data_IF_842163912415
#
_entry.id   IF_842163912415
#
_cell.length_a   1.000
_cell.length_b   1.000
_cell.length_c   1.000
_cell.angle_alpha   90.00
_cell.angle_beta   90.00
_cell.angle_gamma   90.00
#
_symmetry.space_group_name_H-M   'P 1'
#
loop_
_entity.id
_entity.type
_entity.pdbx_description
1 polymer ?
#
# COMPACT_ATOMS: atom_id res chain seq x y z
N UNK A 1 -24.37 7.24 -2.49
CA UNK A 1 -24.27 8.79 -3.15
C UNK A 1 -24.23 8.74 -2.22
N UNK A 2 -22.86 9.74 -1.62
CA UNK A 2 -22.68 10.37 -0.43
C UNK A 2 -23.34 12.15 -0.77
N UNK A 3 -24.08 12.45 0.39
CA UNK A 3 -24.36 13.67 0.50
C UNK A 3 -23.68 14.78 0.64
N UNK A 4 -23.12 15.19 -0.16
CA UNK A 4 -22.45 16.23 0.05
C UNK A 4 -22.60 17.77 0.63
N UNK A 5 -23.68 18.18 0.07
CA UNK A 5 -24.24 19.40 0.19
C UNK A 5 -24.61 19.28 2.39
N UNK A 6 -25.34 18.18 2.33
CA UNK A 6 -25.75 18.35 4.01
C UNK A 6 -24.58 17.96 5.14
N UNK A 7 -23.37 17.33 4.11
CA UNK A 7 -22.30 16.91 4.60
C UNK A 7 -21.54 18.45 5.18
N UNK A 8 -21.61 19.38 4.63
CA UNK A 8 -21.32 20.68 4.69
C UNK A 8 -22.13 21.81 5.08
N UNK A 9 -23.43 21.56 5.06
CA UNK A 9 -24.41 22.16 5.57
C UNK A 9 -24.05 22.75 7.25
N UNK A 10 -23.89 23.73 7.44
CA UNK A 10 -23.44 23.82 9.31
C UNK A 10 -24.43 23.84 10.16
N UNK A 11 -23.75 23.26 11.16
CA UNK A 11 -24.82 22.28 12.19
C UNK A 11 -26.39 23.21 12.77
N UNK A 12 -25.74 24.43 12.91
CA UNK A 12 -26.61 25.87 13.34
C UNK A 12 -25.84 27.15 12.99
N UNK A 13 -27.05 28.10 13.01
CA UNK A 13 -26.38 29.39 12.90
C UNK A 13 -25.43 29.53 14.00
N UNK A 14 -25.57 29.40 15.34
CA UNK A 14 -24.74 29.95 16.46
C UNK A 14 -23.59 28.81 16.61
N UNK A 15 -23.51 27.51 16.27
CA UNK A 15 -22.65 26.73 16.46
C UNK A 15 -22.38 25.94 14.85
N UNK A 16 -21.38 26.85 14.22
CA UNK A 16 -21.78 26.31 12.83
C UNK A 16 -20.83 24.62 12.46
N UNK A 17 -20.34 24.68 13.15
CA UNK A 17 -19.36 23.59 13.64
C UNK A 17 -19.80 22.42 14.98
N UNK A 18 -20.65 22.25 15.53
CA UNK A 18 -21.47 22.07 16.70
C UNK A 18 -20.06 21.68 17.94
N UNK A 19 -20.80 20.48 18.32
CA UNK A 19 -20.18 20.05 19.43
C UNK A 19 -18.64 19.23 19.16
N UNK A 20 -17.42 19.34 20.14
CA UNK A 20 -16.78 18.57 20.44
C UNK A 20 -16.84 17.23 20.94
N UNK A 21 -17.19 15.79 19.84
CA UNK A 21 -18.12 14.84 20.86
C UNK A 21 -16.72 13.76 21.57
N UNK A 22 -15.64 14.53 21.15
CA UNK A 22 -14.67 13.72 22.54
C UNK A 22 -14.47 13.90 23.47
N UNK A 23 -15.66 14.90 24.11
CA UNK A 23 -15.62 15.79 25.17
C UNK A 23 -17.19 15.17 26.06
N UNK A 24 -17.32 14.29 25.12
CA UNK A 24 -18.96 14.27 25.51
C UNK A 24 -18.74 12.17 25.15
N UNK A 25 -18.38 12.05 26.31
CA UNK A 25 -17.23 10.52 26.58
C UNK A 25 -19.17 9.60 26.06
N UNK A 26 -19.94 10.21 26.20
CA UNK A 26 -21.34 8.80 25.88
C UNK A 26 -21.13 9.02 24.38
N UNK A 27 -21.40 10.29 23.96
CA UNK A 27 -21.57 10.28 22.31
C UNK A 27 -20.70 9.63 21.38
N UNK A 28 -19.12 9.94 21.77
CA UNK A 28 -18.04 9.32 21.22
C UNK A 28 -17.85 8.51 21.46
N UNK A 29 -17.76 7.38 22.41
CA UNK A 29 -17.47 6.01 22.70
C UNK A 29 -18.54 5.27 21.68
N UNK A 30 -19.72 5.19 21.27
CA UNK A 30 -20.13 4.29 20.47
C UNK A 30 -19.77 4.87 19.10
N UNK A 31 -19.25 5.85 18.24
CA UNK A 31 -18.79 6.13 17.26
C UNK A 31 -17.02 5.69 17.19
N UNK A 32 -16.70 5.84 18.36
CA UNK A 32 -15.35 4.68 18.17
C UNK A 32 -15.71 3.32 18.19
N UNK A 33 -16.61 2.63 18.79
CA UNK A 33 -17.06 1.40 19.13
C UNK A 33 -17.15 0.94 17.70
N UNK A 34 -18.00 1.49 16.62
CA UNK A 34 -18.25 1.48 15.94
C UNK A 34 -17.20 1.12 14.78
N UNK A 35 -16.27 1.96 14.81
CA UNK A 35 -14.63 2.18 14.48
C UNK A 35 -13.86 0.92 14.39
N UNK A 36 -14.09 0.68 15.57
CA UNK A 36 -13.18 -0.13 16.36
C UNK A 36 -13.55 -1.89 15.59
N UNK A 37 -14.81 -2.12 15.60
CA UNK A 37 -15.59 -3.37 15.05
C UNK A 37 -15.83 -3.34 13.55
N UNK A 38 -15.83 -2.23 12.42
CA UNK A 38 -15.36 -2.06 11.20
C UNK A 38 -13.90 -2.44 10.84
N UNK A 39 -12.85 -1.94 12.15
CA UNK A 39 -11.20 -2.18 11.80
C UNK A 39 -11.32 -3.97 12.06
N UNK A 40 -12.18 -4.31 12.92
CA UNK A 40 -11.30 -5.58 13.68
C UNK A 40 -12.15 -7.02 12.23
N UNK A 41 -13.63 -6.35 12.19
CA UNK A 41 -14.43 -7.42 11.10
C UNK A 41 -13.18 -7.59 9.59
N UNK A 42 -13.03 -6.33 9.34
CA UNK A 42 -11.98 -6.16 8.08
C UNK A 42 -10.94 -6.86 8.20
N UNK A 43 -9.89 -6.80 9.40
CA UNK A 43 -8.74 -7.25 9.72
C UNK A 43 -8.85 -9.02 9.57
N UNK A 44 -10.07 -9.35 10.42
CA UNK A 44 -10.70 -10.95 10.51
C UNK A 44 -10.72 -11.13 8.83
N UNK A 45 -11.73 -10.74 7.85
CA UNK A 45 -11.69 -11.30 6.48
C UNK A 45 -10.35 -10.91 5.80
N UNK A 46 -9.26 -10.52 5.71
CA UNK A 46 -7.71 -10.26 5.60
C UNK A 46 -7.36 -11.59 5.78
N UNK A 47 -7.22 -11.70 7.18
CA UNK A 47 -6.28 -12.57 7.67
C UNK A 47 -6.96 -14.48 7.66
N UNK A 48 -8.08 -14.77 7.62
CA UNK A 48 -8.82 -15.74 7.82
C UNK A 48 -8.34 -16.28 5.90
N UNK A 49 -7.79 -17.64 6.07
CA UNK A 49 -7.78 -18.10 5.06
C UNK A 49 -9.49 -18.81 4.69
N UNK A 50 -9.38 -18.83 2.85
CA UNK A 50 -10.59 -18.69 2.52
C UNK A 50 -11.72 -17.99 2.71
N UNK A 51 -11.31 -16.58 3.42
CA UNK A 51 -12.51 -16.05 3.74
C UNK A 51 -13.50 -15.28 2.50
N UNK A 52 -13.30 -14.90 1.94
CA UNK A 52 -14.01 -15.01 0.40
C UNK A 52 -15.31 -15.68 0.00
N UNK A 53 -15.08 -17.36 0.88
CA UNK A 53 -16.27 -18.13 0.78
C UNK A 53 -17.15 -18.36 2.23
N UNK A 54 -16.81 -17.11 2.91
CA UNK A 54 -17.14 -17.59 4.16
C UNK A 54 -18.56 -16.12 4.33
N UNK A 55 -19.67 -16.52 3.79
CA UNK A 55 -20.86 -15.36 4.16
C UNK A 55 -20.98 -14.78 5.28
N UNK A 56 -20.33 -14.85 6.37
CA UNK A 56 -20.67 -14.53 7.76
C UNK A 56 -19.86 -13.78 8.04
N UNK A 57 -18.72 -13.92 7.71
CA UNK A 57 -17.35 -12.72 7.60
C UNK A 57 -17.55 -11.47 6.70
N UNK A 58 -18.32 -12.20 5.64
CA UNK A 58 -18.56 -11.12 4.55
C UNK A 58 -19.84 -10.27 5.16
N UNK A 59 -20.76 -10.93 5.28
CA UNK A 59 -21.96 -10.03 5.91
C UNK A 59 -21.02 -9.47 7.02
N UNK A 60 -20.88 -9.80 8.08
CA UNK A 60 -20.34 -8.70 9.55
C UNK A 60 -19.23 -7.89 8.94
N UNK A 61 -18.72 -8.41 8.39
CA UNK A 61 -17.30 -6.78 7.64
C UNK A 61 -18.66 -5.83 6.97
N UNK A 62 -19.27 -6.40 6.11
CA UNK A 62 -20.53 -5.16 5.61
C UNK A 62 -21.31 -4.20 6.48
N UNK A 63 -21.64 -5.17 7.57
CA UNK A 63 -22.57 -4.59 8.62
C UNK A 63 -21.81 -3.76 8.98
N UNK A 64 -20.55 -3.77 9.92
CA UNK A 64 -20.16 -2.96 10.56
C UNK A 64 -19.17 -1.83 9.73
N UNK A 65 -18.96 -1.92 8.38
CA UNK A 65 -18.80 -1.01 8.09
C UNK A 65 -20.06 0.19 7.50
N UNK A 66 -21.63 -0.73 7.10
CA UNK A 66 -22.31 0.29 7.53
C UNK A 66 -22.66 0.79 8.27
N UNK A 67 -22.63 0.48 9.81
CA UNK A 67 -23.14 1.16 10.83
C UNK A 67 -22.24 2.31 11.26
N UNK A 68 -20.67 2.13 11.18
CA UNK A 68 -19.69 3.44 10.73
C UNK A 68 -20.31 4.21 9.98
N UNK A 69 -20.41 3.91 8.78
CA UNK A 69 -21.06 4.71 7.67
C UNK A 69 -21.84 6.00 8.24
N UNK A 70 -23.03 4.99 8.73
CA UNK A 70 -24.35 6.10 9.30
C UNK A 70 -24.13 6.85 10.33
N UNK A 71 -23.58 6.33 11.43
CA UNK A 71 -23.32 7.01 12.81
C UNK A 71 -22.35 7.93 12.22
N UNK A 72 -20.95 7.76 11.51
CA UNK A 72 -20.34 9.12 11.42
C UNK A 72 -21.38 9.99 10.27
N UNK A 73 -22.31 9.65 9.38
CA UNK A 73 -22.87 10.68 8.82
C UNK A 73 -23.70 11.34 9.76
N UNK A 74 -23.94 10.80 10.38
CA UNK A 74 -25.39 11.59 11.27
C UNK A 74 -24.87 12.31 12.69
N UNK A 75 -23.50 11.83 12.75
CA UNK A 75 -22.50 13.14 13.40
C UNK A 75 -21.82 13.98 12.83
N UNK A 76 -22.17 13.79 11.71
CA UNK A 76 -21.18 14.91 10.88
C UNK A 76 -22.18 15.75 10.23
N UNK A 77 -23.39 15.40 10.64
CA UNK A 77 -24.73 16.05 10.26
C UNK A 77 -25.68 16.74 10.73
N UNK A 78 -26.02 15.96 12.47
CA UNK A 78 -26.29 16.58 13.16
C UNK A 78 -25.62 17.34 14.07
N UNK A 79 -24.37 16.98 14.64
CA UNK A 79 -23.57 17.16 16.08
C UNK A 79 -22.31 17.72 15.89
N UNK A 80 -21.74 17.43 15.03
CA UNK A 80 -20.26 18.00 14.71
C UNK A 80 -19.66 18.37 13.47
N UNK A 81 -18.86 19.27 12.98
CA UNK A 81 -18.05 18.92 11.70
C UNK A 81 -16.45 18.86 12.65
N UNK A 82 -16.22 17.33 12.30
CA UNK A 82 -15.15 17.10 12.89
C UNK A 82 -13.85 16.10 11.86
N UNK A 83 -12.88 16.42 11.47
CA UNK A 83 -12.10 15.80 10.94
C UNK A 83 -11.95 14.46 11.11
N UNK A 84 -11.44 13.87 12.02
CA UNK A 84 -10.97 12.90 12.52
C UNK A 84 -12.30 11.81 12.17
N UNK A 85 -13.55 12.45 12.73
CA UNK A 85 -14.89 11.62 12.37
C UNK A 85 -15.14 11.97 10.49
N UNK A 86 -14.73 12.77 10.50
CA UNK A 86 -15.09 12.73 8.66
C UNK A 86 -13.73 11.64 8.22
N UNK A 87 -12.77 11.75 8.03
CA UNK A 87 -11.53 10.24 8.00
C UNK A 87 -12.23 9.44 7.83
N UNK A 88 -12.94 8.56 9.02
CA UNK A 88 -13.80 7.72 9.37
C UNK A 88 -14.46 7.48 8.43
N UNK A 89 -15.54 8.19 8.06
CA UNK A 89 -16.49 8.26 7.03
C UNK A 89 -15.89 7.98 5.27
N UNK A 90 -14.92 8.86 5.46
CA UNK A 90 -14.03 8.48 4.01
C UNK A 90 -13.92 7.18 3.83
N UNK A 91 -13.37 6.72 4.66
CA UNK A 91 -12.52 5.22 5.00
C UNK A 91 -13.52 4.00 4.42
N UNK A 92 -14.84 4.63 4.84
CA UNK A 92 -16.14 3.66 5.22
C UNK A 92 -16.94 3.66 3.53
N UNK A 93 -16.57 4.50 2.98
CA UNK A 93 -16.67 4.65 1.61
C UNK A 93 -16.33 3.78 0.96
N UNK A 94 -15.15 2.85 0.89
CA UNK A 94 -14.61 2.03 0.54
C UNK A 94 -15.63 0.59 0.29
N UNK A 95 -16.09 0.13 1.31
CA UNK A 95 -17.05 -0.74 1.22
C UNK A 95 -18.81 -0.50 1.03
N UNK A 96 -18.83 0.21 -0.06
CA UNK A 96 -20.05 0.75 -0.26
C UNK A 96 -19.87 -0.20 -1.67
N UNK A 97 -21.31 -0.12 -2.36
CA UNK A 97 -21.27 -0.79 -3.76
C UNK A 97 -21.04 -0.16 -5.20
N UNK A 98 -20.72 1.27 -4.86
CA UNK A 98 -19.90 2.17 -5.99
C UNK A 98 -18.73 3.13 -4.96
N UNK A 99 -17.76 2.31 -4.96
CA UNK A 99 -16.68 2.53 -3.65
C UNK A 99 -15.95 4.04 -4.15
N UNK A 100 -15.30 3.66 -5.77
CA UNK A 100 -14.67 5.30 -6.09
C UNK A 100 -15.46 6.23 -6.21
N UNK A 101 -16.74 6.48 -6.52
CA UNK A 101 -17.86 7.57 -6.41
C UNK A 101 -17.73 7.66 -5.32
N UNK A 102 -18.31 7.50 -3.94
CA UNK A 102 -18.60 7.00 -2.82
C UNK A 102 -16.85 7.88 -2.23
N UNK A 103 -15.79 7.65 -2.74
CA UNK A 103 -14.61 8.20 -2.38
C UNK A 103 -14.30 9.46 -2.60
N UNK A 104 -14.77 9.36 -4.05
CA UNK A 104 -14.56 10.82 -4.95
C UNK A 104 -15.64 12.07 -4.21
N UNK A 105 -17.05 11.65 -4.16
CA UNK A 105 -17.52 12.46 -3.30
C UNK A 105 -17.26 12.82 -2.13
N UNK A 106 -16.90 11.80 -0.94
CA UNK A 106 -16.38 12.23 0.14
C UNK A 106 -15.55 12.99 0.55
N UNK A 107 -14.28 12.94 -0.36
CA UNK A 107 -13.15 13.47 -0.26
C UNK A 107 -13.33 14.98 -0.60
N UNK A 108 -14.08 15.31 -1.49
CA UNK A 108 -14.27 16.63 -2.02
C UNK A 108 -14.98 17.31 -0.78
N UNK A 109 -15.86 16.68 0.63
CA UNK A 109 -16.00 16.96 1.74
C UNK A 109 -15.07 17.39 2.37
N UNK A 110 -13.78 16.73 2.72
CA UNK A 110 -12.62 17.10 3.32
C UNK A 110 -12.06 18.92 3.17
N UNK A 111 -12.18 19.10 1.77
CA UNK A 111 -11.94 20.33 1.00
C UNK A 111 -12.80 21.72 1.93
N UNK A 112 -14.02 21.04 1.23
CA UNK A 112 -14.99 21.84 1.89
C UNK A 112 -15.12 22.31 3.66
N UNK A 113 -14.93 20.86 4.07
CA UNK A 113 -14.00 21.33 5.72
C UNK A 113 -13.32 22.34 6.14
N UNK A 114 -12.15 21.88 5.51
CA UNK A 114 -11.35 23.01 5.51
C UNK A 114 -11.23 24.22 5.17
N UNK A 115 -11.85 24.71 4.43
CA UNK A 115 -12.40 25.67 3.33
C UNK A 115 -13.15 26.91 4.54
N UNK A 116 -14.27 25.79 4.74
CA UNK A 116 -15.69 26.28 5.13
C UNK A 116 -15.34 26.55 6.89
N UNK A 117 -14.59 25.56 7.68
CA UNK A 117 -14.99 25.52 8.97
C UNK A 117 -14.03 25.62 9.75
N UNK A 118 -12.60 26.12 8.99
CA UNK A 118 -11.46 25.97 9.62
C UNK A 118 -11.10 26.21 11.25
N UNK A 119 -11.63 27.76 10.92
CA UNK A 119 -11.63 28.05 13.13
C UNK A 119 -12.24 27.39 13.85
N UNK A 120 -13.19 26.96 13.94
CA UNK A 120 -14.03 26.28 14.91
C UNK A 120 -13.80 24.85 14.65
N UNK A 121 -13.53 24.09 13.65
CA UNK A 121 -13.42 22.99 13.07
C UNK A 121 -12.75 21.83 14.29
N UNK A 122 -13.43 21.09 14.65
CA UNK A 122 -13.31 19.49 15.86
C UNK A 122 -12.01 18.96 14.75
N UNK A 123 -11.28 18.21 15.36
CA UNK A 123 -10.92 17.99 16.69
C UNK A 123 -10.22 19.35 17.00
N UNK A 124 -10.60 20.06 19.19
CA UNK A 124 -10.27 21.03 19.18
C UNK A 124 -9.62 20.73 20.33
N UNK A 125 -8.73 21.69 20.94
CA UNK A 125 -7.67 21.74 22.07
C UNK A 125 -9.05 22.28 23.39
N UNK A 126 -9.40 21.29 24.37
CA UNK A 126 -9.93 22.48 25.40
C UNK A 126 -8.96 23.61 25.95
N UNK A 127 -9.58 24.68 26.17
CA UNK A 127 -9.47 25.57 26.93
C UNK A 127 -8.17 25.63 27.66
N UNK A 128 -8.69 24.72 29.18
CA UNK A 128 -7.69 24.42 30.28
C UNK A 128 -6.57 23.40 29.80
N UNK A 129 -6.34 23.55 28.58
CA UNK A 129 -5.66 22.25 28.00
C UNK A 129 -4.44 22.93 26.91
N UNK A 130 -4.88 24.57 26.83
CA UNK A 130 -4.13 25.31 25.58
C UNK A 130 -2.81 25.84 26.97
N UNK A 131 -1.67 25.53 26.24
CA UNK A 131 -0.49 25.85 27.41
C UNK A 131 -0.22 27.30 26.85
N UNK A 132 -0.12 28.16 25.26
CA UNK A 132 0.27 29.22 25.00
C UNK A 132 -0.77 30.64 25.80
N UNK A 133 -0.10 31.58 26.39
CA UNK A 133 -0.94 32.50 26.96
C UNK A 133 -0.50 33.71 26.01
N UNK A 134 -0.38 33.39 24.61
CA UNK A 134 -0.65 34.70 23.36
C UNK A 134 -1.72 33.70 22.32
N UNK A 135 -2.51 34.63 21.90
CA UNK A 135 -2.78 34.37 20.53
C UNK A 135 -2.56 33.61 19.71
N UNK A 136 -1.03 33.86 19.19
CA UNK A 136 -0.09 33.23 18.14
C UNK A 136 -0.17 31.70 18.42
N UNK A 137 0.66 31.44 19.75
CA UNK A 137 0.99 30.17 20.88
C UNK A 137 -0.18 29.51 20.82
N UNK A 138 -1.59 29.72 20.86
CA UNK A 138 -2.94 29.00 21.20
C UNK A 138 -3.58 28.32 19.67
N UNK A 139 -3.48 29.46 18.53
CA UNK A 139 -3.56 28.59 17.51
C UNK A 139 -2.85 28.05 17.19
N UNK A 140 -1.28 28.11 16.94
CA UNK A 140 -0.47 26.88 16.64
C UNK A 140 -0.95 25.49 17.16
N UNK A 141 -1.08 25.45 18.89
CA UNK A 141 -1.36 24.30 19.51
C UNK A 141 -2.78 23.95 18.85
N UNK A 142 -4.01 24.46 18.73
CA UNK A 142 -5.09 24.24 17.78
C UNK A 142 -5.18 23.60 16.69
N UNK A 143 -3.51 24.18 15.62
CA UNK A 143 -4.09 24.14 14.18
C UNK A 143 -3.05 22.35 14.40
N UNK A 144 -1.50 22.09 15.38
CA UNK A 144 -0.95 21.25 15.41
C UNK A 144 -2.26 19.50 16.09
N UNK A 145 -3.07 19.92 17.00
CA UNK A 145 -3.87 18.96 17.56
C UNK A 145 -4.93 18.55 16.66
N UNK A 146 -5.51 19.89 15.64
CA UNK A 146 -6.63 19.39 14.64
C UNK A 146 -6.38 18.86 13.79
N UNK A 147 -4.93 18.88 13.06
CA UNK A 147 -4.18 17.96 12.02
C UNK A 147 -4.08 16.66 12.37
N UNK A 148 -3.02 16.62 13.45
CA UNK A 148 -2.65 15.24 13.81
C UNK A 148 -4.03 14.25 13.37
N UNK A 149 -5.14 14.45 13.75
CA UNK A 149 -5.65 12.84 13.58
C UNK A 149 -6.17 12.54 12.39
N UNK A 150 -6.25 13.37 11.22
CA UNK A 150 -5.95 12.73 9.68
C UNK A 150 -4.42 11.47 9.25
N UNK A 151 -3.51 11.27 10.52
CA UNK A 151 -2.63 10.73 10.08
C UNK A 151 -3.46 9.09 9.92
N UNK A 152 -4.41 9.02 10.62
CA UNK A 152 -5.42 7.71 10.27
C UNK A 152 -5.87 7.44 8.92
N UNK A 153 -6.31 8.60 7.90
CA UNK A 153 -6.52 8.60 7.14
C UNK A 153 -5.71 8.28 6.12
N UNK A 154 -4.59 9.01 6.17
CA UNK A 154 -3.71 9.52 4.98
C UNK A 154 -2.11 8.97 5.25
N UNK A 155 -2.04 8.21 6.34
CA UNK A 155 -0.81 7.44 6.68
C UNK A 155 0.73 8.20 7.16
N UNK A 156 1.75 7.48 7.57
CA UNK A 156 2.79 7.79 8.06
C UNK A 156 3.56 6.95 6.93
N UNK A 157 3.16 6.21 5.99
CA UNK A 157 3.97 4.90 4.81
C UNK A 157 2.89 4.81 4.04
N UNK A 158 3.03 3.87 3.29
CA UNK A 158 2.53 3.97 1.99
C UNK A 158 1.44 3.07 2.56
N UNK A 159 1.68 1.82 3.49
CA UNK A 159 0.55 0.76 4.62
C UNK A 159 0.03 1.20 5.20
N UNK A 160 0.31 2.34 5.94
CA UNK A 160 -0.74 2.63 7.41
C UNK A 160 -1.92 3.52 6.62
N UNK A 161 -2.23 4.04 5.82
CA UNK A 161 -3.38 4.73 5.20
C UNK A 161 -4.39 3.70 5.03
N UNK A 162 -5.49 4.53 5.51
CA UNK A 162 -6.50 3.89 5.48
C UNK A 162 -7.52 3.36 3.85
N UNK A 163 -6.71 3.51 2.87
CA UNK A 163 -7.25 3.32 2.10
C UNK A 163 -6.16 2.07 1.32
N UNK A 164 -5.49 1.99 1.96
CA UNK A 164 -4.07 0.81 1.27
C UNK A 164 -4.23 -0.44 1.10
N UNK A 165 -4.68 -1.26 1.91
CA UNK A 165 -5.56 -2.58 2.02
C UNK A 165 -6.87 -2.41 0.91
N UNK A 166 -7.86 -1.57 1.83
CA UNK A 166 -9.12 -2.05 0.87
C UNK A 166 -9.31 -1.91 -0.44
N UNK A 167 -8.29 -0.80 -1.29
CA UNK A 167 -7.87 -0.62 -2.60
C UNK A 167 -7.44 -1.70 -3.25
N UNK A 168 -6.75 -2.66 -2.52
CA UNK A 168 -6.49 -3.80 -3.22
C UNK A 168 -7.23 -4.69 -3.39
N UNK A 169 -8.29 -4.61 -2.64
CA UNK A 169 -9.45 -5.83 -2.54
C UNK A 169 -10.68 -4.87 -3.16
N UNK A 170 -10.97 -4.05 -3.90
CA UNK A 170 -12.07 -3.16 -4.47
C UNK A 170 -11.40 -3.95 -6.16
N UNK A 171 -12.50 -4.49 -6.66
CA UNK A 171 -12.78 -4.63 -8.00
C UNK A 171 -12.07 -3.10 -8.93
N UNK A 172 -10.65 -3.01 -9.41
CA UNK A 172 -10.10 -2.39 -10.39
C UNK A 172 -10.29 -1.99 -11.92
N UNK A 173 -10.63 -3.02 -12.48
CA UNK A 173 -10.98 -3.59 -13.49
C UNK A 173 -12.21 -4.86 -13.62
N UNK A 174 -13.71 -4.37 -13.57
CA UNK A 174 -14.68 -5.40 -13.39
C UNK A 174 -14.06 -6.64 -11.79
N UNK A 175 -13.67 -7.56 -11.89
CA UNK A 175 -13.54 -8.04 -10.67
C UNK A 175 -11.90 -8.51 -10.78
N UNK A 176 -10.89 -7.70 -11.84
CA UNK A 176 -9.59 -8.19 -11.17
C UNK A 176 -8.92 -6.67 -10.13
N UNK A 177 -8.77 -7.37 -9.34
CA UNK A 177 -8.30 -6.10 -8.14
C UNK A 177 -6.73 -5.79 -8.07
N UNK A 178 -6.48 -4.39 -7.76
CA UNK A 178 -4.95 -4.12 -7.39
C UNK A 178 -4.11 -4.82 -7.02
N UNK A 179 -4.77 -5.69 -5.95
CA UNK A 179 -4.11 -7.25 -5.36
C UNK A 179 -3.98 -7.96 -6.36
N UNK A 180 -4.27 -8.10 -7.33
CA UNK A 180 -3.74 -8.91 -8.09
C UNK A 180 -3.18 -9.01 -9.26
N UNK A 181 -3.10 -7.42 -9.72
CA UNK A 181 -1.34 -6.85 -9.87
C UNK A 181 -0.62 -6.86 -9.40
N UNK A 182 -0.58 -6.74 -8.40
CA UNK A 182 1.13 -6.57 -7.22
C UNK A 182 1.33 -8.12 -7.14
N UNK A 183 0.50 -9.32 -7.47
CA UNK A 183 0.39 -10.90 -7.27
C UNK A 183 1.48 -11.06 -8.59
N UNK A 184 0.57 -10.69 -9.77
CA UNK A 184 1.02 -10.59 -11.09
C UNK A 184 2.40 -10.67 -11.21
N UNK A 185 2.20 -9.11 -11.13
CA UNK A 185 3.62 -8.54 -11.05
C UNK A 185 5.01 -8.99 -10.00
N UNK A 186 5.00 -10.30 -8.55
CA UNK A 186 5.71 -10.44 -8.30
C UNK A 186 5.71 -11.92 -8.70
N UNK A 187 4.76 -12.66 -9.45
CA UNK A 187 4.98 -13.90 -9.85
C UNK A 187 5.12 -13.92 -11.85
N UNK A 188 5.44 -12.58 -12.48
CA UNK A 188 5.98 -12.54 -13.24
C UNK A 188 4.71 -13.01 -14.41
N UNK A 189 3.63 -12.98 -14.12
CA UNK A 189 2.53 -13.88 -15.03
C UNK A 189 1.61 -12.17 -15.40
N UNK A 190 1.79 -10.86 -15.66
CA UNK A 190 1.56 -9.41 -15.84
C UNK A 190 0.75 -9.73 -17.35
N UNK A 191 1.09 -10.94 -17.89
CA UNK A 191 0.78 -10.58 -19.58
C UNK A 191 -0.71 -11.08 -19.84
N UNK A 192 -0.54 -12.55 -18.95
CA UNK A 192 -2.03 -13.09 -18.51
C UNK A 192 -3.29 -11.97 -18.29
N UNK A 193 -2.47 -11.15 -16.95
CA UNK A 193 -3.61 -10.34 -16.26
C UNK A 193 -4.01 -9.21 -17.58
N UNK A 194 -2.97 -8.93 -17.71
CA UNK A 194 -3.00 -7.97 -18.91
C UNK A 194 -4.27 -7.92 -20.20
N UNK A 195 -4.01 -9.68 -20.67
CA UNK A 195 -5.24 -10.32 -21.47
C UNK A 195 -6.31 -9.96 -21.26
N UNK A 196 -6.72 -10.38 -20.12
CA UNK A 196 -7.65 -10.48 -19.12
C UNK A 196 -8.20 -9.42 -19.30
N UNK A 197 -8.17 -8.29 -18.45
CA UNK A 197 -8.27 -6.78 -18.38
C UNK A 197 -8.74 -6.37 -19.20
N UNK A 198 -8.40 -6.38 -20.78
CA UNK A 198 -8.02 -6.17 -22.05
C UNK A 198 -9.78 -6.69 -22.74
N UNK A 199 -10.08 -7.87 -21.96
CA UNK A 199 -11.42 -8.39 -22.06
C UNK A 199 -12.34 -7.96 -21.56
N UNK A 200 -12.41 -7.67 -20.73
CA UNK A 200 -13.31 -7.24 -19.41
C UNK A 200 -13.34 -5.71 -19.75
N UNK A 201 -12.50 -4.86 -20.37
CA UNK A 201 -12.49 -3.17 -20.50
C UNK A 201 -13.76 -2.66 -21.10
N UNK A 202 -14.40 -1.60 -20.02
CA UNK A 202 -15.93 -1.13 -20.59
C UNK A 202 -15.73 0.32 -20.64
N UNK A 203 -16.77 1.37 -20.27
CA UNK A 203 -16.95 2.45 -20.32
C UNK A 203 -16.56 2.72 -18.29
N UNK A 204 -17.23 1.63 -17.66
CA UNK A 204 -16.89 1.91 -16.56
C UNK A 204 -15.27 1.75 -15.74
N UNK A 205 -14.48 1.17 -16.55
CA UNK A 205 -13.00 1.12 -16.33
C UNK A 205 -12.87 2.94 -16.30
N UNK A 206 -12.72 3.42 -17.68
CA UNK A 206 -12.77 4.68 -17.95
C UNK A 206 -13.26 5.34 -16.29
N UNK A 207 -14.55 5.35 -16.19
CA UNK A 207 -14.87 6.24 -15.34
C UNK A 207 -14.13 5.84 -13.62
N UNK A 208 -14.06 4.55 -13.60
CA UNK A 208 -12.97 4.19 -12.63
C UNK A 208 -11.97 4.89 -12.37
N UNK A 209 -10.74 5.41 -13.36
CA UNK A 209 -10.04 6.40 -13.48
C UNK A 209 -9.77 7.58 -13.69
N UNK A 210 -11.39 7.71 -14.02
CA UNK A 210 -12.12 9.23 -13.49
C UNK A 210 -11.93 9.66 -12.07
N UNK A 211 -12.66 9.00 -11.53
CA UNK A 211 -13.40 8.79 -9.88
C UNK A 211 -11.78 9.04 -9.30
N UNK A 212 -11.37 7.96 -9.45
CA UNK A 212 -9.73 7.55 -8.92
C UNK A 212 -9.13 9.38 -9.12
N UNK A 213 -8.78 9.79 -10.14
CA UNK A 213 -8.04 10.66 -10.57
C UNK A 213 -8.67 11.98 -9.94
N UNK A 214 -10.17 11.89 -9.37
CA UNK A 214 -11.26 13.65 -8.97
C UNK A 214 -10.47 13.01 -7.04
N UNK A 215 -10.79 11.82 -6.97
CA UNK A 215 -10.20 11.68 -5.43
C UNK A 215 -8.78 12.18 -5.01
N UNK A 216 -7.73 11.64 -6.20
CA UNK A 216 -6.31 11.90 -6.06
C UNK A 216 -6.31 13.70 -5.78
N UNK A 217 -6.83 14.59 -6.80
CA UNK A 217 -7.25 15.68 -7.16
C UNK A 217 -7.74 16.88 -5.53
N UNK A 218 -9.13 15.80 -4.83
CA UNK A 218 -9.54 16.22 -3.82
C UNK A 218 -8.49 16.13 -2.39
N UNK A 219 -7.58 15.08 -2.32
CA UNK A 219 -6.81 15.24 -1.51
C UNK A 219 -5.71 16.47 -1.93
N UNK A 220 -5.25 16.18 -3.03
CA UNK A 220 -4.23 17.47 -3.47
C UNK A 220 -4.72 19.11 -2.52
N UNK A 221 -5.97 19.26 -3.00
CA UNK A 221 -6.91 20.61 -2.50
C UNK A 221 -6.96 20.25 -1.34
N UNK A 222 -7.25 19.69 -0.30
CA UNK A 222 -7.23 19.65 0.98
C UNK A 222 -5.56 19.48 1.49
N UNK A 223 -4.63 19.18 1.42
CA UNK A 223 -3.18 18.90 1.77
C UNK A 223 -3.09 20.53 1.01
N UNK A 224 -3.36 21.19 0.10
CA UNK A 224 -3.22 22.82 -0.11
C UNK A 224 -3.71 23.46 0.97
N UNK A 225 -4.75 23.56 1.16
CA UNK A 225 -5.76 24.23 2.12
C UNK A 225 -5.18 23.86 3.39
N UNK A 226 -4.91 23.09 4.21
CA UNK A 226 -4.09 23.03 4.94
C UNK A 226 -2.89 23.39 5.46
N UNK A 227 -1.95 22.90 4.24
CA UNK A 227 -1.09 23.37 4.49
C UNK A 227 -0.53 25.77 4.17
N UNK A 228 -1.82 26.11 3.70
CA UNK A 228 -2.06 27.27 3.79
C UNK A 228 -2.60 27.78 5.24
N UNK A 229 -3.46 27.07 5.68
CA UNK A 229 -3.94 27.39 6.96
C UNK A 229 -2.95 27.18 8.32
N UNK A 230 -1.80 26.16 8.35
CA UNK A 230 -0.72 25.78 9.03
C UNK A 230 0.60 26.72 8.87
N UNK A 231 0.42 27.13 7.48
CA UNK A 231 1.41 28.10 7.11
C UNK A 231 1.68 29.81 8.27
N UNK A 232 -0.16 30.08 8.35
CA UNK A 232 -0.54 31.54 9.15
C UNK A 232 -0.13 31.34 10.73
N UNK A 233 0.40 29.95 10.78
CA UNK A 233 0.62 29.93 12.38
C UNK A 233 1.58 29.14 12.49
N UNK A 234 2.73 29.20 11.75
CA UNK A 234 3.61 28.30 11.59
C UNK A 234 3.75 26.85 12.15
N UNK A 235 2.91 26.53 11.96
CA UNK A 235 2.85 24.97 11.59
C UNK A 235 3.04 24.18 10.65
N UNK A 236 3.91 22.96 10.90
CA UNK A 236 4.44 22.02 9.79
C UNK A 236 3.19 21.13 9.27
N UNK A 237 2.56 21.20 8.46
CA UNK A 237 1.71 20.12 7.86
C UNK A 237 2.05 19.51 7.40
N UNK A 238 0.67 18.29 7.57
CA UNK A 238 0.66 16.83 7.73
C UNK A 238 1.26 16.32 5.95
N UNK A 239 1.59 15.91 5.74
CA UNK A 239 1.30 15.27 3.71
C UNK A 239 0.75 14.15 3.87
N UNK A 240 0.04 14.49 2.48
CA UNK A 240 -0.88 13.23 2.10
C UNK A 240 -0.58 12.45 0.58
N UNK A 241 1.02 12.58 0.72
CA UNK A 241 1.85 12.04 0.12
C UNK A 241 1.57 10.80 -0.35
N UNK A 242 1.35 9.76 1.06
CA UNK A 242 0.94 7.89 0.67
C UNK A 242 -0.39 7.46 0.52
N UNK A 243 -1.89 8.42 0.87
CA UNK A 243 -2.39 8.28 0.52
C UNK A 243 -3.19 8.43 -1.18
N UNK A 244 -2.23 9.72 -1.43
CA UNK A 244 -1.89 10.22 -3.04
C UNK A 244 -1.68 9.07 -4.08
N UNK A 245 -0.11 8.43 -3.00
CA UNK A 245 0.64 7.15 -4.19
C UNK A 245 -0.56 5.94 -4.07
N UNK A 246 -1.27 5.88 -2.68
CA UNK A 246 -2.38 4.30 -3.04
C UNK A 246 -2.86 4.68 -4.42
N UNK A 247 -3.80 5.58 -4.81
CA UNK A 247 -4.27 6.41 -6.27
C UNK A 247 -3.82 6.04 -6.85
N UNK A 248 -2.54 6.81 -6.92
CA UNK A 248 -2.09 7.19 -8.16
C UNK A 248 -1.48 5.30 -8.95
N UNK A 249 -1.21 4.61 -7.78
CA UNK A 249 -0.46 3.43 -7.91
C UNK A 249 -1.56 2.44 -8.69
N UNK A 250 -2.64 2.86 -8.26
CA UNK A 250 -3.87 2.29 -8.94
C UNK A 250 -4.24 2.57 -10.55
N UNK A 251 -4.52 3.85 -10.62
CA UNK A 251 -4.62 4.46 -11.91
C UNK A 251 -3.48 4.17 -12.90
N UNK A 252 -2.11 3.64 -12.51
CA UNK A 252 -1.29 3.70 -13.36
C UNK A 252 -1.00 1.98 -13.44
N UNK A 253 -1.97 0.81 -12.42
CA UNK A 253 -1.89 -0.28 -12.40
C UNK A 253 -3.26 -0.60 -13.69
N UNK A 254 -4.03 0.42 -13.96
CA UNK A 254 -4.97 0.21 -14.65
C UNK A 254 -4.96 0.77 -16.14
N UNK A 255 -3.81 1.35 -15.98
CA UNK A 255 -2.86 1.94 -17.31
C UNK A 255 -1.68 1.02 -17.59
N UNK A 256 -1.65 0.49 -17.17
CA UNK A 256 -0.22 -0.72 -17.75
C UNK A 256 -1.13 -1.59 -18.50
N UNK A 257 -2.19 -1.95 -17.33
CA UNK A 257 -3.18 -3.50 -18.00
C UNK A 257 -4.20 -3.31 -19.14
N UNK A 258 -4.61 -1.76 -19.35
CA UNK A 258 -5.81 -1.25 -20.08
C UNK A 258 -5.70 -0.11 -21.18
N UNK A 259 -4.21 0.39 -21.31
CA UNK A 259 -4.01 1.79 -21.10
C UNK A 259 -3.98 1.29 -23.45
N UNK A 260 -3.71 0.26 -23.94
CA UNK A 260 -3.93 0.09 -25.25
C UNK A 260 -5.35 -0.24 -25.75
N UNK A 261 -6.48 0.12 -24.68
CA UNK A 261 -8.03 -0.11 -25.24
C UNK A 261 -8.09 1.32 -25.12
N UNK A 262 -7.80 2.33 -24.68
CA UNK A 262 -8.25 3.80 -24.93
C UNK A 262 -7.80 4.75 -25.90
N UNK A 263 -8.17 5.03 -26.57
CA UNK A 263 -8.22 5.94 -27.66
C UNK A 263 -7.02 7.10 -27.65
N UNK A 264 -7.06 7.54 -26.16
CA UNK A 264 -6.06 8.59 -25.88
C UNK A 264 -6.59 8.51 -23.71
N UNK A 265 -5.56 8.20 -23.28
CA UNK A 265 -5.48 7.94 -22.35
C UNK A 265 -6.06 9.51 -21.33
N UNK A 266 -7.11 9.11 -20.61
CA UNK A 266 -7.71 10.67 -20.27
C UNK A 266 -7.34 11.46 -19.33
N UNK A 267 -6.32 10.75 -18.81
CA UNK A 267 -5.24 11.96 -17.42
C UNK A 267 -3.54 12.57 -18.22
N UNK A 268 -3.53 13.43 -17.78
CA UNK A 268 -2.17 13.96 -17.90
C UNK A 268 -0.89 13.61 -16.71
N UNK A 269 0.57 14.07 -16.65
CA UNK A 269 1.14 13.46 -16.10
C UNK A 269 0.85 13.86 -14.48
N UNK A 270 -0.04 14.98 -14.33
CA UNK A 270 -0.21 15.48 -12.85
C UNK A 270 -1.68 14.78 -12.10
N UNK A 271 -2.14 13.44 -13.38
CA UNK A 271 -3.44 12.85 -13.01
C UNK A 271 -4.71 14.03 -12.62
N UNK A 272 -4.77 14.72 -14.21
CA UNK A 272 -5.68 15.42 -14.38
C UNK A 272 -6.20 15.62 -15.45
N UNK A 273 -7.60 15.24 -15.89
CA UNK A 273 -8.18 15.15 -16.98
C UNK A 273 -7.52 16.17 -18.22
N UNK A 274 -7.35 15.34 -18.78
CA UNK A 274 -6.68 15.78 -20.65
C UNK A 274 -8.10 16.98 -21.30
N UNK A 275 -8.01 18.08 -21.26
CA UNK A 275 -9.05 19.25 -21.67
C UNK A 275 -8.95 18.64 -23.43
N UNK A 276 -9.89 18.50 -24.06
CA UNK A 276 -10.20 18.09 -25.32
C UNK A 276 -9.54 19.43 -26.03
N UNK A 277 -8.29 19.76 -26.65
CA UNK A 277 -7.86 20.63 -27.41
C UNK A 277 -8.94 20.55 -28.32
N UNK A 278 -9.81 21.82 -28.82
CA UNK A 278 -10.52 21.77 -30.13
C UNK A 278 -9.23 21.98 -30.94
N UNK A 279 -8.98 21.08 -31.67
CA UNK A 279 -7.75 21.18 -32.54
C UNK A 279 -8.26 22.26 -33.54
N UNK A 280 -7.38 23.48 -33.51
CA UNK A 280 -7.03 23.94 -34.53
C UNK A 280 -6.13 23.59 -34.92
N UNK A 281 -5.94 23.50 -36.98
CA UNK A 281 -5.65 22.87 -37.37
C UNK A 281 -4.18 23.42 -37.65
N UNK A 282 -3.12 22.85 -36.80
CA UNK A 282 -1.63 23.20 -37.24
C UNK A 282 -1.35 23.36 -38.43
N UNK A 283 -1.49 24.45 -39.68
CA UNK A 283 -0.56 24.50 -40.80
C UNK A 283 0.82 23.81 -40.75
N UNK A 284 1.33 23.60 -41.90
CA UNK A 284 2.25 22.57 -41.88
C UNK A 284 3.66 23.01 -41.74
N UNK A 285 4.88 22.24 -41.48
CA UNK A 285 6.33 22.37 -41.69
C UNK A 285 6.64 23.38 -42.65
N UNK A 286 7.05 24.40 -42.20
CA UNK A 286 8.53 25.46 -43.11
C UNK A 286 9.95 24.82 -42.89
N UNK A 287 10.37 24.46 -43.98
CA UNK A 287 11.87 24.21 -44.91
C UNK A 287 12.30 25.54 -44.68
N UNK A 288 13.64 25.70 -44.26
CA UNK A 288 14.10 26.74 -44.73
C UNK A 288 14.28 27.33 -46.16
N UNK A 289 14.34 28.19 -46.78
CA UNK A 289 14.66 29.23 -48.04
C UNK A 289 15.83 29.62 -47.43
N UNK A 290 16.70 29.89 -48.10
CA UNK A 290 17.74 30.51 -48.31
C UNK A 290 17.91 31.49 -49.26
N UNK A 291 17.73 33.29 -49.20
CA UNK A 291 18.22 34.28 -50.27
C UNK A 291 18.98 35.38 -49.46
N UNK A 292 20.58 35.88 -49.45
CA UNK A 292 21.23 37.34 -49.20
C UNK A 292 20.71 38.05 -48.75
N UNK A 293 21.57 39.08 -48.31
CA UNK A 293 22.23 40.12 -48.73
C UNK A 293 21.56 41.55 -49.01
N UNK A 294 22.06 42.53 -48.77
CA UNK A 294 22.90 43.45 -48.27
C UNK A 294 22.17 44.97 -47.15
N UNK A 295 22.29 45.82 -46.48
CA UNK A 295 23.78 46.78 -46.65
C UNK A 295 23.94 47.57 -45.46
N UNK A 296 24.89 47.23 -44.55
CA UNK A 296 25.34 48.01 -43.68
C UNK A 296 25.19 49.75 -43.33
N UNK A 297 24.84 50.23 -42.22
CA UNK A 297 26.06 51.49 -41.34
C UNK A 297 25.55 51.61 -39.68
N UNK A 298 26.60 52.04 -39.00
CA UNK A 298 27.56 52.27 -38.09
C UNK A 298 27.30 51.90 -36.56
N UNK A 299 28.19 52.01 -35.64
CA UNK A 299 28.41 51.02 -34.09
C UNK A 299 28.29 52.64 -32.74
N UNK A 300 28.60 52.20 -32.18
CA UNK A 300 29.08 51.34 -31.36
C UNK A 300 28.89 51.48 -29.71
N UNK A 301 29.31 50.10 -28.84
CA UNK A 301 29.94 50.14 -28.06
C UNK A 301 29.95 48.77 -26.82
N UNK A 302 31.73 48.26 -26.58
CA UNK A 302 31.80 46.88 -26.29
C UNK A 302 32.24 46.68 -24.71
N UNK A 303 32.50 46.13 -24.51
CA UNK A 303 33.35 44.40 -24.83
C UNK A 303 33.19 43.07 -23.33
N UNK A 304 33.09 42.31 -23.46
CA UNK A 304 33.45 40.91 -22.59
C UNK A 304 34.11 40.24 -23.26
N UNK A 305 35.38 39.77 -22.99
CA UNK A 305 36.44 38.89 -23.29
C UNK A 305 35.54 37.00 -23.66
N UNK A 306 35.24 36.38 -24.73
CA UNK A 306 36.82 35.46 -25.78
C UNK A 306 36.45 34.45 -24.61
N UNK A 307 36.40 32.89 -24.73
CA UNK A 307 37.12 32.12 -25.57
C UNK A 307 38.46 31.05 -25.35
N UNK A 308 38.45 29.97 -25.58
CA UNK A 308 38.45 29.31 -27.26
C UNK A 308 38.29 27.57 -26.61
N UNK A 309 37.73 26.83 -27.45
CA UNK A 309 37.96 26.32 -28.69
C UNK A 309 38.55 24.76 -28.89
N UNK A 310 38.18 23.96 -29.92
CA UNK A 310 38.45 22.41 -30.24
C UNK A 310 39.97 23.18 -31.38
N UNK A 311 39.92 22.02 -31.99
CA UNK A 311 39.38 21.27 -33.20
C UNK A 311 40.09 19.62 -33.75
N UNK A 312 39.64 19.92 -34.52
CA UNK A 312 39.23 18.60 -35.33
C UNK A 312 40.02 18.39 -37.01
N UNK A 313 40.50 17.44 -37.13
CA UNK A 313 40.68 17.07 -38.46
C UNK A 313 42.41 16.47 -39.17
N UNK A 314 41.66 15.22 -40.08
CA UNK A 314 42.87 14.49 -40.29
C UNK A 314 43.65 15.23 -41.66
N UNK A 315 44.80 14.18 -41.85
CA UNK A 315 45.40 13.43 -42.61
C UNK A 315 46.64 13.03 -43.33
N UNK A 316 46.78 12.47 -43.88
CA UNK A 316 48.23 11.66 -44.43
C UNK A 316 49.11 10.72 -44.18
N UNK A 317 49.04 9.51 -44.75
CA UNK A 317 50.11 8.37 -44.41
C UNK A 317 51.27 8.79 -45.12
N UNK A 318 52.61 7.97 -44.90
CA UNK A 318 52.95 6.65 -45.53
C UNK A 318 53.49 5.25 -45.11
N UNK A 319 53.52 4.65 -46.16
CA UNK A 319 53.97 3.14 -46.13
C UNK A 319 55.41 2.43 -45.08
N UNK A 320 55.50 1.67 -44.46
CA UNK A 320 56.60 0.88 -44.94
C UNK A 320 56.40 -0.38 -43.32
N UNK A 321 56.91 -1.77 -44.43
CA UNK A 321 56.78 -3.05 -44.02
C UNK A 321 57.66 -3.44 -42.87
N UNK A 322 57.94 -4.58 -41.98
CA UNK A 322 57.41 -5.13 -40.98
C UNK A 322 58.66 -6.00 -40.13
N UNK A 323 58.42 -5.92 -38.94
CA UNK A 323 59.36 -6.65 -37.75
C UNK A 323 58.70 -7.40 -36.80
N UNK A 324 59.13 -8.29 -36.31
CA UNK A 324 58.98 -9.63 -35.44
C UNK A 324 59.61 -9.22 -34.27
N UNK A 325 59.09 -8.78 -33.01
CA UNK A 325 59.04 -9.60 -31.57
C UNK A 325 58.15 -8.70 -30.68
N UNK A 326 58.29 -10.23 -29.87
CA UNK A 326 58.04 -10.59 -28.42
C UNK A 326 56.65 -10.10 -27.78
N UNK A 327 55.74 -10.64 -27.16
CA UNK A 327 54.60 -10.47 -26.61
C UNK A 327 55.37 -10.05 -24.66
N UNK A 328 54.18 -8.63 -24.13
CA UNK A 328 53.89 -7.96 -23.26
C UNK A 328 52.83 -8.22 -22.72
N UNK A 329 52.09 -8.50 -21.42
CA UNK A 329 51.17 -9.19 -21.17
C UNK A 329 49.88 -7.59 -21.61
N UNK A 330 48.92 -8.45 -21.67
CA UNK A 330 48.05 -7.50 -22.62
C UNK A 330 47.47 -7.24 -20.91
N UNK A 331 47.34 -5.92 -20.31
CA UNK A 331 46.63 -5.44 -19.38
C UNK A 331 45.32 -5.26 -19.76
N UNK A 332 44.21 -6.03 -18.91
CA UNK A 332 43.20 -6.11 -19.23
C UNK A 332 42.33 -4.34 -18.97
N UNK A 333 40.92 -4.05 -19.69
CA UNK A 333 40.56 -2.61 -19.00
C UNK A 333 39.83 -2.76 -17.84
N UNK A 334 39.79 -1.92 -17.20
CA UNK A 334 39.55 -1.64 -16.01
C UNK A 334 37.96 -1.74 -16.12
N UNK A 335 36.56 -3.16 -15.37
CA UNK A 335 35.75 -2.77 -15.24
C UNK A 335 35.51 -2.52 -13.91
N UNK A 336 34.96 -0.97 -13.86
CA UNK A 336 34.45 -0.61 -12.57
C UNK A 336 33.03 -1.27 -11.95
N UNK A 337 32.52 -1.88 -11.61
CA UNK A 337 31.27 -1.89 -10.74
C UNK A 337 30.53 -3.68 -10.98
N UNK A 338 31.54 -4.28 -11.59
CA UNK A 338 31.00 -5.55 -11.34
C UNK A 338 31.39 -6.67 -10.09
N UNK A 339 30.34 -7.18 -9.42
CA UNK A 339 30.38 -7.84 -8.12
C UNK A 339 30.11 -9.09 -8.68
N UNK A 340 31.68 -9.76 -8.74
CA UNK A 340 31.82 -10.98 -9.35
C UNK A 340 31.71 -12.09 -8.02
N UNK A 341 32.11 -11.97 -7.34
CA UNK A 341 32.00 -12.93 -6.13
C UNK A 341 30.87 -12.20 -4.97
N UNK A 342 30.66 -13.32 -3.83
CA UNK A 342 29.59 -13.25 -2.82
C UNK A 342 30.57 -12.35 -2.22
N UNK A 343 31.80 -12.77 -1.68
CA UNK A 343 33.25 -11.85 -1.22
C UNK A 343 33.15 -10.31 -1.44
N UNK A 344 33.61 -10.66 -2.49
CA UNK A 344 33.32 -8.99 -3.03
C UNK A 344 32.42 -7.86 -2.52
N UNK A 345 30.88 -8.89 -2.82
CA UNK A 345 30.05 -7.94 -2.40
C UNK A 345 29.87 -7.57 -0.47
N UNK A 346 30.02 -8.82 -0.25
CA UNK A 346 30.22 -8.66 1.49
C UNK A 346 31.64 -7.16 1.91
N UNK A 347 32.67 -7.15 0.56
CA UNK A 347 33.66 -6.00 1.23
C UNK A 347 33.44 -4.88 0.55
N UNK A 348 32.70 -4.85 -0.38
CA UNK A 348 31.74 -3.19 -0.61
C UNK A 348 31.15 -2.91 0.12
N UNK A 349 30.00 -3.65 1.05
CA UNK A 349 29.23 -3.49 1.90
C UNK A 349 30.48 -3.28 3.31
N UNK A 350 30.92 -3.62 3.51
CA UNK A 350 32.08 -3.84 4.87
C UNK A 350 32.98 -2.00 4.34
N UNK A 351 32.90 -1.66 3.35
CA UNK A 351 33.47 -0.25 3.00
C UNK A 351 32.29 0.76 3.10
N UNK A 352 31.13 0.42 2.90
CA UNK A 352 29.73 1.18 2.76
C UNK A 352 29.35 1.55 4.67
N UNK A 353 29.54 0.20 5.36
CA UNK A 353 29.39 0.33 6.71
C UNK A 353 30.62 0.83 7.82
N UNK A 354 31.80 1.07 6.89
CA UNK A 354 32.81 2.12 7.70
C UNK A 354 32.75 3.19 7.23
N UNK A 355 31.83 3.93 6.39
CA UNK A 355 31.42 4.89 6.10
C UNK A 355 30.74 5.10 6.77
N UNK A 356 29.77 4.74 7.06
CA UNK A 356 28.38 5.20 8.67
C UNK A 356 28.79 5.42 9.48
N UNK A 357 30.25 4.57 10.00
CA UNK A 357 30.65 4.34 11.14
C UNK A 357 31.25 5.57 10.87
N UNK A 358 32.42 6.56 10.41
CA UNK A 358 32.75 7.27 10.41
C UNK A 358 32.11 8.64 10.43
N UNK A 359 31.20 8.85 9.40
CA UNK A 359 30.26 9.68 9.32
C UNK A 359 28.97 10.38 10.05
N UNK A 360 28.31 8.76 10.89
CA UNK A 360 26.93 8.67 11.90
C UNK A 360 27.44 7.53 12.66
N UNK A 361 28.38 8.30 13.59
CA UNK A 361 28.42 6.82 14.77
C UNK A 361 27.47 6.51 15.50
N UNK A 362 26.34 7.05 15.41
CA UNK A 362 25.42 6.34 16.03
C UNK A 362 24.48 6.17 15.70
N UNK A 363 24.26 6.35 13.81
CA UNK A 363 23.55 5.10 13.57
C UNK A 363 23.32 3.48 13.20
N UNK A 364 22.32 3.31 13.21
CA UNK A 364 22.24 1.70 13.43
C UNK A 364 22.53 0.91 12.13
N UNK A 365 22.61 1.74 11.04
CA UNK A 365 22.57 1.71 9.74
C UNK A 365 24.47 0.52 9.95
N UNK A 366 25.41 1.29 10.49
CA UNK A 366 26.61 0.90 10.59
C UNK A 366 26.72 -0.68 10.98
N UNK A 367 26.14 -0.70 12.12
CA UNK A 367 25.66 -2.17 12.79
C UNK A 367 25.12 -2.94 12.38
N UNK A 368 23.97 -2.66 11.48
CA UNK A 368 23.17 -3.11 10.87
C UNK A 368 24.06 -4.29 9.19
N UNK A 369 24.71 -3.48 9.08
CA UNK A 369 25.32 -3.59 7.63
C UNK A 369 26.36 -4.58 7.72
N UNK A 370 26.95 -4.34 8.99
CA UNK A 370 28.24 -5.59 9.69
C UNK A 370 27.21 -6.72 10.03
N UNK A 371 26.03 -6.75 11.06
CA UNK A 371 25.36 -7.63 11.07
C UNK A 371 25.10 -8.72 9.98
N UNK A 372 24.44 -7.85 8.85
CA UNK A 372 24.10 -8.47 7.22
C UNK A 372 24.98 -9.06 6.73
N UNK A 373 25.97 -8.81 6.78
CA UNK A 373 27.80 -9.53 6.58
C UNK A 373 27.80 -10.84 7.30
N UNK A 374 27.50 -10.59 8.38
CA UNK A 374 28.06 -11.69 9.43
C UNK A 374 26.81 -12.98 9.18
N UNK A 375 25.18 -12.30 8.94
CA UNK A 375 24.80 -13.22 8.67
C UNK A 375 24.83 -14.24 7.48
N UNK A 376 25.65 -13.23 6.23
CA UNK A 376 26.13 -13.94 5.28
C UNK A 376 26.93 -14.98 5.76
N UNK A 377 28.18 -15.20 6.23
CA UNK A 377 28.87 -15.83 6.29
C UNK A 377 28.51 -17.30 6.85
N UNK A 378 27.12 -17.02 8.11
CA UNK A 378 26.43 -18.43 8.74
C UNK A 378 25.89 -19.61 7.72
N UNK A 379 26.37 -20.75 8.43
CA UNK A 379 25.36 -21.75 7.66
C UNK A 379 23.36 -21.70 7.94
N UNK A 380 22.52 -21.86 8.03
CA UNK A 380 21.41 -21.69 7.87
C UNK A 380 20.87 -22.41 9.37
N UNK A 381 21.30 -22.95 9.76
CA UNK A 381 20.67 -23.98 10.45
C UNK A 381 21.76 -22.62 12.14
N UNK A 382 22.73 -22.13 12.06
CA UNK A 382 23.15 -21.47 12.54
C UNK A 382 22.51 -20.05 12.97
N UNK A 383 21.98 -19.43 12.07
CA UNK A 383 21.48 -18.21 11.74
C UNK A 383 19.90 -18.21 12.37
N UNK A 384 19.25 -19.38 11.85
CA UNK A 384 17.91 -19.37 12.77
C UNK A 384 17.97 -19.61 14.05
N UNK A 385 19.03 -20.42 14.70
CA UNK A 385 19.24 -20.36 16.12
C UNK A 385 19.63 -18.80 16.75
N UNK A 386 20.35 -18.06 15.89
CA UNK A 386 20.67 -16.73 16.30
C UNK A 386 19.17 -15.72 16.28
N UNK A 387 18.76 -15.90 14.95
CA UNK A 387 17.42 -15.31 14.92
C UNK A 387 16.41 -15.39 15.79
N UNK A 388 16.18 -17.11 16.46
CA UNK A 388 14.74 -17.58 17.50
C UNK A 388 15.41 -16.96 18.75
N UNK A 389 16.93 -16.24 18.94
CA UNK A 389 17.40 -16.27 20.25
C UNK A 389 17.59 -17.38 21.07
N UNK A 390 17.62 -18.69 20.64
CA UNK A 390 17.68 -20.01 21.18
C UNK A 390 16.38 -20.84 21.71
N UNK A 391 15.54 -20.05 20.75
CA UNK A 391 13.88 -20.61 21.56
C UNK A 391 13.71 -21.82 20.69
N UNK A 392 14.61 -22.84 21.33
CA UNK A 392 14.40 -24.35 20.61
C UNK A 392 12.96 -24.71 20.26
N UNK A 393 11.49 -24.11 20.94
CA UNK A 393 10.52 -24.92 20.00
C UNK A 393 9.93 -24.31 18.80
N UNK A 394 10.69 -22.87 18.76
CA UNK A 394 10.46 -22.41 17.00
C UNK A 394 11.53 -22.75 16.08
N UNK A 395 12.52 -23.76 16.32
CA UNK A 395 13.84 -24.00 15.79
C UNK A 395 13.30 -25.42 14.92
N UNK A 396 12.82 -26.41 16.08
CA UNK A 396 12.40 -27.53 16.33
C UNK A 396 10.98 -27.49 15.05
N UNK A 397 10.00 -26.53 15.30
CA UNK A 397 9.09 -26.85 14.63
C UNK A 397 9.73 -26.27 12.73
N UNK A 398 10.41 -24.88 12.88
CA UNK A 398 11.13 -25.21 11.57
C UNK A 398 12.38 -26.64 10.69
N UNK A 399 12.24 -26.76 11.28
CA UNK A 399 13.25 -28.24 11.26
C UNK A 399 12.31 -29.34 10.51
N UNK A 400 11.49 -29.61 11.39
CA UNK A 400 10.64 -30.74 11.08
C UNK A 400 9.28 -30.12 9.62
N UNK A 401 9.36 -28.78 9.38
CA UNK A 401 8.40 -28.59 8.57
C UNK A 401 9.10 -28.30 7.40
N UNK A 402 10.74 -28.23 7.21
CA UNK A 402 11.85 -28.19 6.36
C UNK A 402 12.59 -29.51 5.96
N UNK A 403 12.35 -30.49 6.31
CA UNK A 403 12.73 -32.19 6.75
C UNK A 403 14.11 -31.97 7.04
N UNK A 404 14.82 -30.73 7.52
CA UNK A 404 15.93 -30.97 7.65
C UNK A 404 16.77 -32.07 9.15
N UNK A 405 15.55 -32.43 9.17
CA UNK A 405 15.65 -33.23 10.62
C UNK A 405 15.88 -34.82 9.95
N UNK A 406 16.29 -35.10 8.65
CA UNK A 406 16.67 -36.59 8.08
C UNK A 406 17.24 -36.67 6.88
N UNK A 407 19.04 -36.58 7.57
CA UNK A 407 19.60 -36.32 6.16
C UNK A 407 19.88 -37.59 5.41
N UNK A 408 19.53 -38.77 6.24
CA UNK A 408 19.90 -40.04 5.74
C UNK A 408 19.76 -40.43 4.18
N UNK A 409 19.74 -40.46 3.59
CA UNK A 409 19.85 -41.07 1.78
C UNK A 409 18.78 -42.17 1.94
N UNK A 410 17.45 -42.15 1.44
CA UNK A 410 16.58 -43.83 1.37
C UNK A 410 17.16 -44.39 0.43
N UNK A 411 17.43 -45.72 1.05
CA UNK A 411 18.20 -46.53 0.32
C UNK A 411 17.05 -47.08 -0.74
N UNK A 412 17.33 -46.91 -2.05
CA UNK A 412 16.53 -47.62 -3.27
C UNK A 412 16.34 -48.44 -3.68
N UNK A 413 17.38 -49.27 -3.06
CA UNK A 413 18.14 -50.66 -3.67
C UNK A 413 16.83 -51.98 -3.78
N UNK A 414 15.64 -51.89 -3.14
CA UNK A 414 14.45 -52.75 -2.89
C UNK A 414 12.61 -52.37 -3.85
N UNK A 415 13.70 -51.53 -4.41
CA UNK A 415 12.34 -50.82 -5.68
C UNK A 415 12.53 -51.29 -6.56
N UNK A 416 12.06 -52.58 -6.85
CA UNK A 416 12.05 -53.19 -8.30
C UNK A 416 11.14 -52.42 -9.10
N UNK A 417 11.51 -52.41 -10.32
CA UNK A 417 11.01 -51.18 -11.21
C UNK A 417 10.01 -52.40 -12.18
N UNK A 418 8.54 -52.82 -11.94
CA UNK A 418 7.71 -53.28 -12.90
C UNK A 418 7.06 -52.71 -13.80
N UNK A 419 8.14 -53.05 -14.97
CA UNK A 419 7.83 -53.52 -16.46
C UNK A 419 6.66 -54.02 -16.47
N UNK A 420 5.64 -53.21 -17.18
CA UNK A 420 4.41 -53.54 -17.64
C UNK A 420 4.52 -54.17 -19.09
N UNK A 421 4.24 -55.36 -19.05
CA UNK A 421 4.06 -55.64 -20.54
C UNK A 421 3.40 -56.07 -21.03
N UNK A 422 2.84 -55.79 -22.17
CA UNK A 422 1.74 -56.14 -22.71
C UNK A 422 1.45 -57.55 -23.37
N UNK A 423 0.63 -58.45 -23.65
CA UNK A 423 0.94 -59.38 -24.33
C UNK A 423 -0.66 -60.08 -24.15
N UNK A 424 -1.59 -60.55 -25.07
CA UNK A 424 -2.55 -61.41 -25.57
C UNK A 424 -2.45 -62.93 -25.19
N UNK A 425 -3.83 -63.07 -24.84
CA UNK A 425 -4.56 -64.31 -25.49
C UNK A 425 -4.02 -65.82 -24.60
N UNK A 426 -5.42 -66.66 -24.39
CA UNK A 426 -5.80 -67.50 -24.59
C UNK A 426 -4.64 -69.16 -23.73
N UNK A 427 -6.42 -69.99 -22.22
CA UNK A 427 -6.93 -71.00 -22.94
C UNK A 427 -7.53 -71.34 -20.88
N UNK A 428 -8.38 -71.77 -20.94
CA UNK A 428 -9.17 -73.09 -20.27
C UNK A 428 -8.18 -73.51 -19.22
N UNK A 429 -9.07 -73.19 -17.88
CA UNK A 429 -9.90 -74.66 -17.23
C UNK A 429 -10.58 -74.24 -15.85
N UNK A 430 -11.64 -74.94 -15.41
CA UNK A 430 -12.66 -75.28 -14.18
C UNK A 430 -12.46 -75.07 -13.16
N UNK A 431 -13.58 -74.72 -12.17
CA UNK A 431 -14.05 -74.45 -10.88
C UNK A 431 -13.42 -74.36 -10.00
N UNK A 432 -13.96 -74.19 -9.01
CA UNK A 432 -15.69 -74.23 -8.50
C UNK A 432 -16.21 -72.85 -7.71
N UNK A 433 -17.24 -73.32 -7.47
CA UNK A 433 -18.59 -72.32 -6.76
C UNK A 433 -18.06 -71.91 -5.41
N UNK A 434 -18.25 -70.68 -4.74
CA UNK A 434 -18.88 -70.43 -3.88
C UNK A 434 -19.04 -68.62 -3.39
N UNK A 435 -20.43 -68.43 -3.46
CA UNK A 435 -21.20 -67.37 -3.65
C UNK A 435 -21.42 -66.95 -1.59
N UNK A 436 -20.88 -65.50 -1.33
CA UNK A 436 -21.54 -65.16 0.04
C UNK A 436 -21.43 -63.32 0.07
N UNK A 437 -22.43 -62.83 0.26
CA UNK A 437 -23.12 -61.32 -0.46
C UNK A 437 -22.12 -60.23 1.01
N UNK A 438 -21.80 -58.97 0.68
CA UNK A 438 -21.53 -57.76 1.27
C UNK A 438 -22.83 -57.40 2.17
N UNK A 439 -22.23 -57.23 3.34
CA UNK A 439 -23.50 -55.69 3.36
C UNK A 439 -22.31 -54.26 3.80
N UNK A 440 -22.70 -53.52 2.98
CA UNK A 440 -22.49 -51.75 3.62
C UNK A 440 -23.09 -51.09 5.44
N UNK A 441 -22.64 -50.16 6.02
CA UNK A 441 -23.18 -49.27 6.51
C UNK A 441 -23.57 -48.39 6.25
N UNK A 442 -25.06 -47.61 7.10
CA UNK A 442 -25.59 -46.25 6.95
C UNK A 442 -24.84 -45.91 8.26
N UNK A 443 -25.34 -44.42 8.22
CA UNK A 443 -25.36 -43.55 9.28
C UNK A 443 -26.48 -43.02 9.69
N UNK A 444 -26.64 -43.11 11.07
CA UNK A 444 -28.27 -41.83 11.43
C UNK A 444 -27.75 -41.28 12.62
N UNK A 445 -28.38 -40.24 12.85
CA UNK A 445 -27.87 -38.88 13.29
C UNK A 445 -29.17 -38.86 14.58
N UNK A 446 -29.30 -38.06 15.63
CA UNK A 446 -30.08 -37.47 16.86
C UNK A 446 -29.48 -36.57 17.49
N UNK A 447 -30.99 -35.89 17.90
CA UNK A 447 -30.42 -34.82 18.33
C UNK A 447 -31.09 -35.02 19.72
N UNK A 448 -30.92 -33.91 20.78
CA UNK A 448 -32.09 -33.91 22.21
C UNK A 448 -32.85 -32.58 22.33
N UNK A 449 -33.81 -32.46 22.42
CA UNK A 449 -34.73 -31.33 23.25
C UNK A 449 -34.42 -30.72 24.27
N UNK A 450 -35.24 -29.69 24.61
CA UNK A 450 -35.23 -29.21 26.14
C UNK A 450 -35.50 -29.81 27.31
N UNK A 451 -35.49 -28.73 28.61
CA UNK A 451 -36.88 -28.40 29.67
C UNK A 451 -36.33 -28.15 30.64
N UNK A 452 -36.49 -27.12 31.15
CA UNK A 452 -36.93 -26.04 32.50
C UNK A 452 -35.64 -26.39 33.53
N UNK A 453 -36.00 -25.13 34.27
CA UNK A 453 -34.99 -24.33 35.37
C UNK A 453 -35.84 -25.00 36.41
N UNK A 454 -34.79 -24.48 37.44
CA UNK A 454 -35.28 -23.98 38.79
C UNK A 454 -34.19 -23.70 39.69
N UNK A 455 -33.95 -22.36 40.44
CA UNK A 455 -32.82 -21.66 41.50
C UNK A 455 -33.32 -22.44 42.60
N UNK A 456 -31.81 -22.32 43.45
CA UNK A 456 -31.95 -20.87 44.53
C UNK A 456 -30.49 -20.29 45.02
N UNK A 457 -30.76 -19.37 45.69
CA UNK A 457 -29.75 -18.44 46.22
C UNK A 457 -28.62 -18.42 47.47
N UNK A 458 -27.44 -18.88 47.56
CA UNK A 458 -27.04 -17.56 48.79
C UNK A 458 -25.49 -17.55 48.09
N UNK A 459 -24.75 -16.71 48.87
CA UNK A 459 -24.17 -15.43 49.03
C UNK A 459 -22.94 -15.55 49.48
N UNK A 460 -21.57 -14.91 49.35
CA UNK A 460 -20.91 -13.93 50.19
C UNK A 460 -18.79 -14.57 50.02
N UNK A 461 -18.45 -13.29 50.01
CA UNK A 461 -16.93 -13.07 50.03
C UNK A 461 -15.66 -13.34 49.55
N UNK A 462 -15.47 -12.72 48.75
CA UNK A 462 -13.66 -11.89 48.70
C UNK A 462 -12.44 -13.05 49.03
N UNK A 463 -12.00 -13.18 48.26
CA UNK A 463 -10.56 -12.80 48.67
C UNK A 463 -9.33 -12.67 47.50
N UNK A 464 -8.33 -11.57 47.47
CA UNK A 464 -7.63 -11.05 46.80
C UNK A 464 -6.12 -11.98 46.48
N UNK A 465 -6.06 -12.12 45.21
CA UNK A 465 -4.27 -12.41 45.40
C UNK A 465 -3.95 -11.82 43.92
N UNK A 466 -3.04 -11.15 44.01
CA UNK A 466 -1.82 -10.28 43.32
C UNK A 466 -1.24 -11.44 42.55
N UNK A 467 -0.61 -11.49 41.08
CA UNK A 467 0.07 -11.28 40.34
C UNK A 467 0.35 -11.28 39.31
N UNK A 468 1.53 -9.95 39.39
CA UNK A 468 1.37 -8.81 38.80
C UNK A 468 2.66 -9.48 36.77
N UNK A 469 2.26 -8.73 36.44
CA UNK A 469 2.61 -8.70 34.58
C UNK A 469 2.57 -7.54 33.99
N UNK A 470 4.02 -7.28 33.67
CA UNK A 470 4.28 -5.46 33.46
C UNK A 470 3.08 -5.24 32.03
N UNK A 471 2.02 -4.45 32.22
CA UNK A 471 1.39 -3.41 31.39
C UNK A 471 1.18 -1.78 31.61
N UNK A 472 1.86 -1.03 32.62
CA UNK A 472 1.91 0.53 32.83
C UNK A 472 2.96 0.85 31.60
N UNK A 473 1.97 1.50 30.34
CA UNK A 473 2.49 2.06 29.91
C UNK A 473 1.64 3.34 29.46
N UNK A 474 1.33 4.73 30.20
CA UNK A 474 0.24 5.50 30.29
C UNK A 474 0.87 6.45 28.71
N UNK A 475 -0.42 6.92 27.99
CA UNK A 475 -0.30 8.19 27.71
C UNK A 475 -1.16 9.16 28.21
#
# INVERSE_FOLDING_TARGET
MVEIDRLLTPISEESPTGAYLKLDRSAYRGLRNNYNAAQSSFRQLIETPDASSDEALLDANQTNWQQLRESTFDALTQSTKDIELLGWFISSQLFTAQPYHNLADSTKVLTGFIEQFWTELHPTLPENKIKSDDEQGKAKELAEFRIKPLLQLVGESNDSTALFMPLQLIGLIEEITFGDYLRAERSGSLAELKQKAQQLFSSEVEQTVMLLAESYQNFSQAELAIAQQCQQVGVTPISFRFVKANIADSINAIRYLTGDKFALWPLDENLQPRQEDVAEPTPAVSEPATVSEAVVETAPAAPTESQVAAPTTSTVAPVAAPQVQAAAPVAQPLSLGQVASRDQAFQQIREISEFFKQTEPHSPISFLLERAIRWGYMSLPELIEEMTGGNSGVVQHINQLTGMDNLNQVDLSNKATQQTAVANNNAITNNDTQLTKEPTPSVEVTQPEAVNTTKPTQTEATSAQSSGGLTDFEW
#
